data_IF_685089230805
#
_entry.id   IF_685089230805
#
_cell.length_a   1.000
_cell.length_b   1.000
_cell.length_c   1.000
_cell.angle_alpha   90.00
_cell.angle_beta   90.00
_cell.angle_gamma   90.00
#
_symmetry.space_group_name_H-M   'P 1'
#
loop_
_entity.id
_entity.type
_entity.pdbx_description
1 polymer ?
#
# COMPACT_ATOMS: atom_id res chain seq x y z
N UNK A 1 24.19 36.66 -22.83
CA UNK A 1 23.19 35.77 -22.49
C UNK A 1 22.62 35.51 -20.80
N UNK A 2 21.57 35.25 -20.49
CA UNK A 2 20.95 34.98 -19.53
C UNK A 2 21.01 33.20 -19.02
N UNK A 3 22.17 32.88 -18.16
CA UNK A 3 21.87 31.82 -17.79
C UNK A 3 20.86 31.61 -16.86
N UNK A 4 19.35 30.88 -17.02
CA UNK A 4 18.36 30.90 -16.24
C UNK A 4 18.81 29.94 -15.26
N UNK A 5 18.98 29.79 -13.95
CA UNK A 5 19.14 28.00 -13.45
C UNK A 5 17.69 27.60 -13.03
N UNK A 6 18.21 26.39 -13.84
CA UNK A 6 16.97 25.38 -14.00
C UNK A 6 16.55 24.60 -13.01
N UNK A 7 15.39 25.12 -12.14
CA UNK A 7 14.84 24.16 -11.22
C UNK A 7 15.14 22.07 -11.20
N UNK A 8 15.04 21.52 -10.01
CA UNK A 8 15.02 20.35 -10.42
C UNK A 8 13.64 19.85 -10.96
N UNK A 9 12.84 20.44 -10.98
CA UNK A 9 11.59 19.72 -11.34
C UNK A 9 11.50 20.31 -13.04
N UNK A 10 11.90 21.43 -13.16
CA UNK A 10 12.06 21.72 -14.48
C UNK A 10 12.96 20.61 -15.59
N UNK A 11 13.88 20.10 -15.02
CA UNK A 11 15.28 19.16 -15.74
C UNK A 11 14.68 17.89 -15.89
N UNK A 12 13.71 17.71 -15.01
CA UNK A 12 13.21 16.01 -14.89
C UNK A 12 12.02 16.17 -16.00
N UNK A 13 11.23 16.90 -16.51
CA UNK A 13 10.23 16.92 -17.54
C UNK A 13 11.07 17.44 -18.46
N UNK A 14 12.32 17.90 -19.35
CA UNK A 14 12.65 18.18 -19.82
C UNK A 14 13.38 16.85 -20.44
N UNK A 15 14.72 15.85 -19.64
CA UNK A 15 15.63 14.88 -19.71
C UNK A 15 14.28 13.50 -19.72
N UNK A 16 12.93 13.88 -19.62
CA UNK A 16 11.88 12.65 -19.83
C UNK A 16 12.41 11.27 -18.79
N UNK A 17 13.67 11.85 -17.64
CA UNK A 17 13.77 10.66 -16.46
C UNK A 17 13.09 10.59 -15.26
N UNK A 18 12.43 9.67 -15.20
CA UNK A 18 11.32 9.32 -14.17
C UNK A 18 12.44 9.73 -12.96
N UNK A 19 11.94 10.97 -12.18
CA UNK A 19 12.48 11.42 -10.81
C UNK A 19 12.45 9.87 -9.99
N UNK A 20 13.66 10.15 -9.45
CA UNK A 20 14.20 9.13 -8.54
C UNK A 20 13.42 8.91 -7.59
N UNK A 21 12.90 7.90 -7.23
CA UNK A 21 11.65 7.99 -5.87
C UNK A 21 13.12 8.37 -5.16
N UNK A 22 12.84 9.05 -4.17
CA UNK A 22 13.70 8.87 -2.90
C UNK A 22 13.66 7.62 -2.17
N UNK A 23 14.61 7.54 -1.69
CA UNK A 23 14.71 5.98 -0.61
C UNK A 23 13.45 5.65 0.01
N UNK A 24 12.65 5.03 0.00
CA UNK A 24 11.70 5.03 1.05
C UNK A 24 11.90 5.16 2.27
N UNK A 25 11.47 6.25 2.96
CA UNK A 25 11.96 6.59 4.36
C UNK A 25 12.01 5.76 5.46
N UNK A 26 11.74 4.55 5.19
CA UNK A 26 11.54 3.66 6.21
C UNK A 26 10.13 2.82 6.18
N UNK A 27 9.62 1.75 6.35
CA UNK A 27 8.60 1.09 6.48
C UNK A 27 7.95 1.90 7.26
N UNK A 28 7.23 2.64 7.41
CA UNK A 28 6.12 3.30 8.72
C UNK A 28 5.54 1.98 9.33
N UNK A 29 5.43 1.11 10.32
CA UNK A 29 4.85 0.07 10.73
C UNK A 29 3.85 0.84 12.01
N UNK A 30 2.34 0.43 11.78
CA UNK A 30 1.32 0.58 12.32
C UNK A 30 0.83 -0.44 13.49
N UNK A 31 1.02 -0.56 14.48
CA UNK A 31 0.48 -1.51 15.33
C UNK A 31 -1.27 -1.51 15.27
N UNK A 32 -1.76 -3.02 15.46
CA UNK A 32 -2.95 -2.64 14.97
C UNK A 32 -3.53 -3.88 15.45
N UNK A 33 -4.91 -3.80 16.64
CA UNK A 33 -5.13 -4.79 17.34
C UNK A 33 -6.76 -5.15 16.53
N UNK A 34 -6.65 -6.26 16.26
CA UNK A 34 -8.22 -6.86 16.03
C UNK A 34 -8.89 -7.78 17.29
N UNK A 35 -10.26 -7.75 16.88
CA UNK A 35 -11.29 -8.41 18.13
C UNK A 35 -10.49 -10.13 18.07
N UNK A 36 -10.01 -10.86 19.04
CA UNK A 36 -9.26 -12.09 19.38
C UNK A 36 -8.27 -12.81 18.36
N UNK A 37 -7.56 -11.57 18.40
CA UNK A 37 -6.19 -11.97 17.67
C UNK A 37 -4.77 -10.83 18.49
N UNK A 38 -3.49 -11.39 18.62
CA UNK A 38 -2.59 -10.60 19.72
C UNK A 38 -2.81 -9.08 18.32
N UNK A 39 -1.58 -8.22 18.80
CA UNK A 39 -0.82 -7.12 18.28
C UNK A 39 -0.32 -7.72 16.89
N UNK A 40 -1.11 -6.72 16.02
CA UNK A 40 0.16 -7.33 14.61
C UNK A 40 0.64 -5.79 14.11
N UNK A 41 1.55 -5.38 13.70
CA UNK A 41 2.15 -4.94 12.86
C UNK A 41 1.47 -4.81 11.04
N UNK A 42 0.96 -3.13 10.76
CA UNK A 42 0.17 -3.04 9.37
C UNK A 42 1.26 -2.41 8.97
N UNK A 43 1.89 -2.07 7.91
CA UNK A 43 2.39 -1.52 6.66
C UNK A 43 1.97 -0.35 6.53
N UNK A 44 1.80 0.80 6.79
CA UNK A 44 1.56 2.12 6.13
C UNK A 44 1.29 2.59 4.67
N UNK A 45 0.51 2.41 3.96
CA UNK A 45 0.90 3.14 2.46
C UNK A 45 -0.12 3.74 2.06
N UNK A 46 0.51 5.15 2.08
CA UNK A 46 0.10 6.61 1.83
C UNK A 46 -0.48 6.65 0.29
N UNK A 47 -0.33 5.53 -0.10
CA UNK A 47 -0.15 5.09 -2.05
C UNK A 47 -1.16 4.12 -2.46
N UNK A 48 -1.34 3.52 -1.51
CA UNK A 48 -2.15 2.32 -1.37
C UNK A 48 -3.94 2.72 -1.59
N UNK A 49 -4.48 2.81 -2.69
CA UNK A 49 -5.58 3.15 -2.36
C UNK A 49 -6.81 2.10 -1.37
N UNK A 50 -6.38 0.63 -1.21
CA UNK A 50 -6.98 -0.13 -0.81
C UNK A 50 -5.74 -0.71 0.81
N UNK A 51 -6.71 -1.54 1.03
CA UNK A 51 -5.66 -2.42 2.82
C UNK A 51 -5.99 -3.57 2.17
N UNK A 52 -4.23 -4.00 2.30
CA UNK A 52 -4.37 -5.49 2.09
C UNK A 52 -4.01 -6.22 3.34
N UNK A 53 -4.53 -7.76 3.45
CA UNK A 53 -4.39 -8.50 4.30
C UNK A 53 -3.99 -9.62 4.11
N UNK A 54 -2.77 -10.37 4.40
CA UNK A 54 -2.52 -11.92 4.05
C UNK A 54 -3.43 -12.85 4.75
N UNK A 55 -3.83 -13.56 4.12
CA UNK A 55 -4.97 -14.72 4.07
C UNK A 55 -4.67 -15.21 5.67
N UNK A 56 -3.55 -15.92 5.59
CA UNK A 56 -3.04 -16.27 7.03
C UNK A 56 -3.50 -15.43 8.03
N UNK A 57 -3.62 -14.44 8.18
CA UNK A 57 -3.64 -13.32 9.16
C UNK A 57 -5.31 -13.09 9.19
N UNK A 58 -5.82 -13.39 7.93
CA UNK A 58 -7.46 -13.28 8.61
C UNK A 58 -7.84 -14.66 8.90
N UNK A 59 -7.22 -15.79 8.04
CA UNK A 59 -7.72 -17.00 8.89
C UNK A 59 -7.66 -17.29 10.51
N UNK A 60 -6.67 -16.29 10.97
CA UNK A 60 -6.42 -16.33 12.61
C UNK A 60 -7.20 -15.63 13.25
N UNK A 61 -7.63 -14.52 12.55
CA UNK A 61 -9.27 -13.66 12.85
C UNK A 61 -10.27 -14.32 13.48
N UNK A 62 -10.22 -15.87 13.18
CA UNK A 62 -11.71 -16.63 13.58
C UNK A 62 -12.88 -15.75 12.90
N UNK A 63 -12.76 -14.59 11.93
CA UNK A 63 -14.04 -13.14 11.34
C UNK A 63 -14.12 -14.03 9.96
N UNK A 64 -15.81 -13.35 10.27
CA UNK A 64 -16.82 -13.12 8.89
C UNK A 64 -16.10 -14.14 7.56
N UNK A 65 -17.56 -14.20 6.81
CA UNK A 65 -17.53 -14.54 5.86
C UNK A 65 -17.13 -13.42 4.82
N UNK A 66 -16.01 -14.00 4.00
CA UNK A 66 -15.13 -13.21 3.03
C UNK A 66 -16.21 -13.00 1.67
N UNK A 67 -16.55 -12.24 0.98
CA UNK A 67 -17.38 -12.15 -0.97
C UNK A 67 -16.36 -12.21 -1.04
N UNK A 68 -16.28 -12.89 -2.82
CA UNK A 68 -15.50 -13.59 -3.62
C UNK A 68 -15.40 -12.23 -4.34
N UNK A 69 -14.45 -12.06 -4.69
CA UNK A 69 -14.35 -10.49 -5.88
C UNK A 69 -13.36 -11.13 -7.28
N UNK A 70 -14.02 -10.68 -8.21
CA UNK A 70 -13.30 -10.42 -9.42
C UNK A 70 -12.19 -9.77 -9.98
N UNK A 71 -11.82 -8.60 -8.51
CA UNK A 71 -10.88 -7.50 -8.48
C UNK A 71 -9.30 -8.50 -8.82
N UNK A 72 -8.51 -6.98 -9.77
CA UNK A 72 -7.28 -7.31 -9.88
C UNK A 72 -6.41 -6.19 -9.51
N UNK A 73 -5.39 -6.23 -8.90
CA UNK A 73 -4.94 -5.27 -8.25
C UNK A 73 -3.51 -4.99 -9.12
N UNK A 74 -2.82 -3.95 -9.28
CA UNK A 74 -1.76 -3.59 -10.02
C UNK A 74 -0.81 -3.19 -9.22
N UNK A 75 0.52 -3.70 -9.05
CA UNK A 75 1.27 -3.24 -7.75
C UNK A 75 1.74 -2.48 -8.35
N UNK A 76 3.13 -1.49 -7.60
CA UNK A 76 3.77 -0.56 -7.65
C UNK A 76 5.49 -1.16 -8.52
N UNK A 77 5.33 -2.45 -8.64
CA UNK A 77 6.26 -3.00 -9.69
C UNK A 77 5.43 -3.48 -10.75
N UNK A 78 4.46 -3.18 -11.20
CA UNK A 78 3.63 -3.16 -12.37
C UNK A 78 3.28 -4.66 -12.74
N UNK A 79 3.13 -5.53 -11.68
CA UNK A 79 2.59 -7.15 -11.37
C UNK A 79 1.24 -6.62 -11.17
N UNK A 80 0.63 -7.63 -11.90
CA UNK A 80 -1.18 -7.63 -11.59
C UNK A 80 -1.15 -8.97 -10.26
N UNK A 81 -2.03 -8.57 -9.32
CA UNK A 81 -2.35 -10.07 -8.41
C UNK A 81 -3.86 -10.13 -8.30
N UNK A 82 -4.39 -10.93 -7.55
CA UNK A 82 -5.97 -11.14 -7.51
C UNK A 82 -5.82 -11.64 -6.20
N UNK A 83 -6.71 -10.48 -5.73
CA UNK A 83 -7.23 -10.72 -4.30
C UNK A 83 -7.82 -12.36 -4.14
N UNK A 84 -8.56 -13.10 -3.27
CA UNK A 84 -8.89 -13.87 -3.17
C UNK A 84 -10.93 -13.39 -2.70
N UNK A 85 -10.68 -12.48 -2.17
CA UNK A 85 -12.18 -12.28 -1.34
C UNK A 85 -11.90 -10.87 -0.96
N UNK A 86 -12.92 -10.19 -0.40
CA UNK A 86 -13.53 -8.61 0.23
C UNK A 86 -13.52 -9.00 1.49
N UNK A 87 -13.15 -8.13 2.78
CA UNK A 87 -13.78 -8.07 3.91
C UNK A 87 -14.65 -6.68 3.93
N UNK A 88 -15.73 -6.53 4.46
CA UNK A 88 -16.35 -5.20 4.62
C UNK A 88 -16.33 -5.28 6.16
N UNK A 89 -16.27 -4.19 7.17
CA UNK A 89 -16.26 -3.35 8.24
C UNK A 89 -16.02 -4.46 8.84
N UNK A 90 -14.22 -4.52 8.93
CA UNK A 90 -13.59 -5.04 10.04
C UNK A 90 -12.94 -4.00 10.66
N UNK A 91 -13.45 -4.45 11.60
CA UNK A 91 -13.18 -3.56 13.26
C UNK A 91 -11.37 -3.64 13.86
N UNK A 92 -11.20 -2.61 13.35
CA UNK A 92 -9.63 -2.69 13.71
C UNK A 92 -8.84 -1.49 15.02
N UNK A 93 -8.41 -1.79 16.05
CA UNK A 93 -7.79 -0.77 16.70
C UNK A 93 -6.12 -0.48 16.15
N UNK A 94 -6.19 1.16 16.14
CA UNK A 94 -4.41 1.67 15.57
C UNK A 94 -4.37 2.58 16.99
#
# INVERSE_FOLDING_TARGET
MAKTPMNEHCSAVILNKLPKKLGDHGKFLIPCKFPGMDECLALADFGASINLMPLSVWKGLSLLELTLTCMTLKLADRTESKPISIAKDVKVKV
#
